data_IF_658789894939
#
_entry.id   IF_658789894939
#
_cell.length_a   1.000
_cell.length_b   1.000
_cell.length_c   1.000
_cell.angle_alpha   90.00
_cell.angle_beta   90.00
_cell.angle_gamma   90.00
#
_symmetry.space_group_name_H-M   'P 1'
#
loop_
_entity.id
_entity.type
_entity.pdbx_description
1 polymer ?
#
# COMPACT_ATOMS: atom_id res chain seq x y z
N UNK A 1 10.86 -64.49 -49.12
CA UNK A 1 12.00 -64.96 -48.09
C UNK A 1 12.59 -64.14 -47.71
N UNK A 2 13.69 -63.57 -46.54
CA UNK A 2 14.43 -63.31 -46.40
C UNK A 2 14.28 -61.63 -45.79
N UNK A 3 13.92 -61.38 -44.55
CA UNK A 3 14.81 -60.65 -43.58
C UNK A 3 15.72 -59.72 -43.44
N UNK A 4 15.52 -58.86 -43.12
CA UNK A 4 16.29 -58.03 -42.15
C UNK A 4 16.09 -56.78 -41.07
N UNK A 5 16.34 -57.36 -39.84
CA UNK A 5 16.06 -56.72 -38.79
C UNK A 5 16.32 -55.67 -38.24
N UNK A 6 16.00 -54.50 -37.85
CA UNK A 6 15.97 -52.84 -37.20
C UNK A 6 16.35 -53.24 -35.49
N UNK A 7 17.27 -53.02 -35.05
CA UNK A 7 17.05 -52.78 -33.41
C UNK A 7 16.50 -52.12 -32.59
N UNK A 8 15.57 -52.45 -31.16
CA UNK A 8 14.98 -51.82 -30.71
C UNK A 8 15.62 -50.35 -30.07
N UNK A 9 15.32 -49.19 -30.33
CA UNK A 9 15.07 -47.72 -29.32
C UNK A 9 15.25 -48.28 -28.01
N UNK A 10 16.19 -48.26 -26.85
CA UNK A 10 15.76 -48.33 -25.71
C UNK A 10 15.71 -46.74 -25.30
N UNK A 11 14.47 -46.40 -25.10
CA UNK A 11 14.23 -44.72 -24.57
C UNK A 11 14.78 -44.51 -23.00
N UNK A 12 16.01 -44.52 -22.33
CA UNK A 12 15.91 -44.11 -21.30
C UNK A 12 15.24 -42.42 -21.45
N UNK A 13 14.78 -42.87 -20.22
CA UNK A 13 13.38 -41.42 -19.59
C UNK A 13 15.24 -40.72 -19.15
N UNK A 14 15.70 -39.88 -19.84
CA UNK A 14 16.50 -38.95 -19.02
C UNK A 14 15.17 -38.06 -18.71
N UNK A 15 14.77 -37.75 -17.26
CA UNK A 15 14.30 -36.83 -16.68
C UNK A 15 14.73 -35.34 -17.05
N UNK A 16 14.41 -34.81 -17.88
CA UNK A 16 14.99 -33.56 -17.92
C UNK A 16 14.81 -32.36 -17.31
N UNK A 17 15.78 -32.27 -15.51
CA UNK A 17 15.45 -31.06 -15.31
C UNK A 17 15.78 -29.86 -15.55
N UNK A 18 14.66 -29.19 -16.21
CA UNK A 18 14.09 -28.16 -15.95
C UNK A 18 15.14 -27.08 -15.43
N UNK A 19 15.89 -26.63 -15.81
CA UNK A 19 16.92 -25.86 -14.92
C UNK A 19 16.44 -24.89 -14.75
N UNK A 20 16.31 -24.76 -13.06
CA UNK A 20 15.83 -23.42 -12.60
C UNK A 20 16.23 -22.08 -13.15
N UNK A 21 16.27 -21.44 -13.60
CA UNK A 21 16.43 -19.87 -14.11
C UNK A 21 16.55 -19.39 -13.07
N UNK A 22 18.16 -19.01 -12.81
CA UNK A 22 18.62 -17.86 -11.92
C UNK A 22 17.89 -16.65 -12.45
N UNK A 23 16.55 -16.65 -11.37
CA UNK A 23 16.37 -15.06 -11.50
C UNK A 23 17.20 -14.00 -11.29
N UNK A 24 17.32 -12.82 -12.09
CA UNK A 24 18.39 -11.62 -11.76
C UNK A 24 18.25 -10.93 -10.26
N UNK A 25 18.96 -10.93 -9.77
CA UNK A 25 18.66 -10.44 -8.29
C UNK A 25 17.85 -8.94 -8.41
N UNK A 26 16.97 -9.06 -7.66
CA UNK A 26 15.98 -7.98 -7.73
C UNK A 26 16.90 -6.51 -7.80
N UNK A 27 16.43 -5.44 -8.29
CA UNK A 27 16.78 -4.36 -8.21
C UNK A 27 17.23 -3.43 -7.01
N UNK A 28 18.23 -3.36 -6.50
CA UNK A 28 18.32 -2.83 -5.00
C UNK A 28 17.74 -1.78 -4.83
N UNK A 29 16.87 -1.73 -4.18
CA UNK A 29 15.95 -0.61 -3.59
C UNK A 29 17.01 0.34 -2.71
N UNK A 30 16.78 1.38 -3.13
CA UNK A 30 17.63 2.81 -2.29
C UNK A 30 16.61 3.29 -2.16
N UNK A 31 16.69 3.45 -0.34
CA UNK A 31 16.08 4.01 0.62
C UNK A 31 16.55 5.63 0.25
N UNK A 32 15.31 6.47 -0.52
CA UNK A 32 15.42 7.84 -0.11
C UNK A 32 15.13 8.46 1.29
N UNK A 33 15.56 9.22 1.67
CA UNK A 33 15.41 9.91 2.83
C UNK A 33 13.97 10.80 2.49
N UNK A 34 12.75 10.15 3.30
CA UNK A 34 11.06 10.42 3.37
C UNK A 34 11.08 11.96 3.65
N UNK A 35 12.00 12.61 4.66
CA UNK A 35 11.67 13.94 4.97
C UNK A 35 11.54 15.09 3.66
N UNK A 36 12.41 15.05 2.88
CA UNK A 36 12.17 16.01 1.89
C UNK A 36 10.80 15.87 1.27
N UNK A 37 9.94 14.44 1.04
CA UNK A 37 8.91 14.40 0.09
C UNK A 37 7.44 14.12 1.19
N UNK A 38 7.66 14.20 2.26
CA UNK A 38 6.72 14.62 3.61
C UNK A 38 5.72 15.72 3.56
N UNK A 39 4.65 16.62 3.67
CA UNK A 39 4.64 17.34 4.16
C UNK A 39 4.75 17.55 5.67
N UNK A 40 5.31 18.59 5.74
CA UNK A 40 5.81 19.14 6.95
C UNK A 40 4.88 19.60 7.62
N UNK A 41 5.18 18.94 9.27
CA UNK A 41 4.19 18.81 10.04
C UNK A 41 4.40 20.71 11.01
N UNK A 42 3.12 20.88 11.76
CA UNK A 42 3.78 22.20 12.17
C UNK A 42 4.59 21.91 13.81
N UNK A 43 5.26 23.12 13.82
CA UNK A 43 5.81 22.88 14.86
C UNK A 43 5.18 23.63 16.22
N UNK A 44 5.38 23.24 17.00
CA UNK A 44 4.80 23.36 18.78
C UNK A 44 4.10 24.72 18.91
N UNK A 45 4.81 26.05 18.51
CA UNK A 45 4.11 26.91 18.36
C UNK A 45 2.68 27.46 17.64
N UNK A 46 3.32 27.27 15.95
CA UNK A 46 2.22 26.77 15.28
C UNK A 46 0.84 25.91 15.52
N UNK A 47 1.03 25.25 16.66
CA UNK A 47 0.57 24.19 16.66
C UNK A 47 -0.97 24.59 18.04
N UNK A 48 -0.44 25.14 18.54
CA UNK A 48 -0.83 26.11 19.67
C UNK A 48 -1.80 27.42 19.18
N UNK A 49 -1.11 28.00 18.38
CA UNK A 49 -1.87 28.77 17.32
C UNK A 49 -2.53 28.25 16.49
N UNK A 50 -2.70 27.93 16.02
CA UNK A 50 -4.28 26.99 14.96
C UNK A 50 -4.91 25.90 16.43
N UNK A 51 -4.62 25.53 17.38
CA UNK A 51 -5.59 25.20 18.44
C UNK A 51 -6.43 26.18 18.85
N UNK A 52 -5.39 27.35 19.01
CA UNK A 52 -6.62 28.28 19.93
C UNK A 52 -7.51 29.01 18.52
N UNK A 53 -6.50 29.63 17.28
CA UNK A 53 -8.12 30.00 16.27
C UNK A 53 -9.01 28.53 15.81
N UNK A 54 -9.00 27.10 16.00
CA UNK A 54 -9.88 26.27 16.30
C UNK A 54 -11.00 25.78 17.24
N UNK A 55 -10.76 26.73 18.57
CA UNK A 55 -11.19 26.68 19.51
C UNK A 55 -12.52 28.23 19.82
N UNK A 56 -11.76 29.18 18.47
CA UNK A 56 -12.42 30.34 18.93
C UNK A 56 -13.44 29.97 17.85
N UNK A 57 -13.02 29.46 16.59
CA UNK A 57 -14.08 28.85 15.21
C UNK A 57 -15.21 27.47 16.32
N UNK A 58 -15.25 27.09 16.83
CA UNK A 58 -15.73 26.35 17.53
C UNK A 58 -16.83 26.82 18.55
N UNK A 59 -16.42 28.15 19.08
CA UNK A 59 -16.99 28.40 20.25
C UNK A 59 -17.85 29.75 19.53
N UNK A 60 -17.87 30.17 18.45
CA UNK A 60 -18.33 31.05 17.65
C UNK A 60 -18.85 30.77 16.59
N UNK A 61 -19.15 29.68 16.07
CA UNK A 61 -19.85 29.23 14.81
C UNK A 61 -20.87 28.23 14.93
N UNK A 62 -21.67 28.08 14.50
CA UNK A 62 -23.10 26.92 14.26
C UNK A 62 -22.02 25.84 13.90
N UNK A 63 -21.94 24.49 14.27
CA UNK A 63 -21.58 23.41 13.80
C UNK A 63 -21.31 22.95 12.03
N UNK A 64 -22.53 23.66 11.56
CA UNK A 64 -22.28 23.24 9.85
C UNK A 64 -21.55 24.39 9.13
N UNK A 65 -21.12 25.38 9.85
CA UNK A 65 -20.02 26.77 9.91
C UNK A 65 -19.02 26.19 9.96
N UNK A 66 -18.55 25.89 11.25
CA UNK A 66 -17.40 25.55 11.36
C UNK A 66 -16.67 24.42 10.60
N UNK A 67 -17.83 23.20 10.43
CA UNK A 67 -17.45 22.02 9.48
C UNK A 67 -16.74 22.69 7.93
N UNK A 68 -17.85 23.80 7.91
CA UNK A 68 -17.26 24.44 6.04
C UNK A 68 -16.21 24.56 6.19
N UNK A 69 -15.62 25.52 7.50
CA UNK A 69 -14.05 26.31 7.40
C UNK A 69 -13.10 25.08 7.73
N UNK A 70 -13.14 24.41 8.38
CA UNK A 70 -11.82 23.30 8.82
C UNK A 70 -11.90 21.90 7.23
N UNK A 71 -13.26 21.90 6.61
CA UNK A 71 -12.82 21.23 5.33
C UNK A 71 -12.65 21.70 3.86
N UNK A 72 -12.57 23.54 3.85
CA UNK A 72 -12.18 24.27 2.91
C UNK A 72 -10.90 24.10 2.70
N UNK A 73 -10.58 23.23 1.77
CA UNK A 73 -9.26 22.97 0.67
C UNK A 73 -8.97 21.73 0.60
N UNK A 74 -9.51 20.85 1.71
CA UNK A 74 -9.09 19.11 1.95
C UNK A 74 -9.29 18.80 0.51
N UNK A 75 -8.65 17.26 0.12
CA UNK A 75 -8.75 17.04 -1.15
C UNK A 75 -8.93 15.84 -0.19
N UNK A 76 -9.99 14.29 -0.44
CA UNK A 76 -9.69 13.44 -0.46
C UNK A 76 -8.76 12.56 -0.61
N UNK A 77 -7.77 11.93 0.21
CA UNK A 77 -6.83 11.00 0.04
C UNK A 77 -7.51 9.48 -0.71
N UNK A 78 -7.24 9.57 -1.69
CA UNK A 78 -8.12 8.03 -2.46
C UNK A 78 -8.53 8.31 -4.19
N UNK A 79 -9.08 9.37 -4.32
CA UNK A 79 -9.64 9.28 -5.99
C UNK A 79 -8.51 9.42 -6.90
N UNK A 80 -6.89 9.23 -7.18
CA UNK A 80 -6.03 9.06 -7.67
C UNK A 80 -5.18 7.47 -7.47
N UNK A 81 -6.08 6.06 -6.73
CA UNK A 81 -5.90 4.81 -6.83
C UNK A 81 -6.50 4.67 -8.14
N UNK A 82 -5.98 4.44 -9.13
CA UNK A 82 -6.15 2.65 -10.21
C UNK A 82 -7.29 1.84 -9.02
N UNK A 83 -8.17 1.83 -9.97
CA UNK A 83 -9.11 0.38 -8.99
C UNK A 83 -8.45 -0.57 -9.00
N UNK A 84 -7.95 -0.64 -7.40
CA UNK A 84 -7.46 -2.07 -7.09
C UNK A 84 -8.93 -2.64 -6.19
N UNK A 85 -8.95 -3.95 -7.20
CA UNK A 85 -10.49 -4.52 -6.66
C UNK A 85 -10.40 -4.36 -5.43
N UNK A 86 -11.74 -4.14 -4.67
CA UNK A 86 -11.86 -4.66 -3.06
C UNK A 86 -11.76 -5.63 -2.33
N UNK A 87 -10.57 -5.54 -1.41
CA UNK A 87 -10.02 -7.06 -0.58
C UNK A 87 -10.65 -5.94 0.17
N UNK A 88 -12.06 -6.34 1.13
CA UNK A 88 -12.42 -5.81 2.12
C UNK A 88 -11.63 -6.64 3.41
N UNK A 89 -10.68 -5.64 3.93
CA UNK A 89 -10.09 -6.05 5.77
C UNK A 89 -10.96 -5.38 5.84
N UNK A 90 -11.56 -6.83 7.03
CA UNK A 90 -11.95 -6.55 8.20
C UNK A 90 -11.68 -5.68 9.24
N UNK A 91 -12.12 -4.44 10.05
CA UNK A 91 -11.21 -3.99 10.90
C UNK A 91 -11.98 -4.77 11.72
N UNK A 92 -10.28 -5.36 12.64
CA UNK A 92 -10.77 -6.16 13.96
C UNK A 92 -10.07 -5.24 14.85
N UNK A 93 -11.25 -4.14 14.91
CA UNK A 93 -11.13 -3.81 16.42
C UNK A 93 -12.08 -4.82 17.35
N UNK A 94 -11.51 -5.49 18.17
CA UNK A 94 -11.87 -6.22 18.85
C UNK A 94 -12.26 -5.14 20.19
N UNK A 95 -13.22 -4.33 20.37
CA UNK A 95 -13.17 -3.94 21.87
C UNK A 95 -13.60 -4.58 23.58
N UNK A 96 -12.35 -5.51 23.83
CA UNK A 96 -12.38 -6.21 24.70
C UNK A 96 -13.02 -5.13 26.37
N UNK A 97 -13.87 -4.73 26.22
CA UNK A 97 -14.48 -3.75 27.74
C UNK A 97 -14.19 -4.75 28.42
N UNK A 98 -12.72 -4.67 29.37
CA UNK A 98 -12.26 -4.69 30.79
C UNK A 98 -12.81 -3.70 31.71
N UNK A 99 -13.88 -4.64 32.63
CA UNK A 99 -14.86 -4.45 33.36
C UNK A 99 -14.39 -3.47 34.77
#
# INVERSE_FOLDING_TARGET
MKKRNSPEKKKDVVAAEKPLATMPPPPKLERKPSIDTEPKTLLHGELDVAREAALKIINSHTKEEALKIFLTGLVPAGTSSKQVKEDVLPSDCDDDEDE
#
